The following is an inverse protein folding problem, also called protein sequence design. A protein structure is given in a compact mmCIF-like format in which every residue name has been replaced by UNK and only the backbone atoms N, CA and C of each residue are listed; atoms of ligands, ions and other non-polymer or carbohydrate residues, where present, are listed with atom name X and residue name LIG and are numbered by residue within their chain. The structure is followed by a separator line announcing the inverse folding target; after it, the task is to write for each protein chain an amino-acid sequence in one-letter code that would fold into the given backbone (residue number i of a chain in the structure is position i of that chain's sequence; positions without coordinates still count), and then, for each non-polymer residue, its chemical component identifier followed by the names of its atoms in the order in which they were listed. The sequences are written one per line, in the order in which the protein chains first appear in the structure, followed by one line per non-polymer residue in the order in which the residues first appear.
data_IF_545776814943
#
_entry.id   IF_545776814943
#
_cell.length_a   1.000
_cell.length_b   1.000
_cell.length_c   1.000
_cell.angle_alpha   90.00
_cell.angle_beta   90.00
_cell.angle_gamma   90.00
#
_symmetry.space_group_name_H-M   'P 1'
#
loop_
_entity.id
_entity.type
_entity.pdbx_description
1 polymer ?
#
# COMPACT_ATOMS: atom_id res chain seq x y z
N UNK A 1 -18.49 -15.05 5.17
CA UNK A 1 -18.10 -16.41 4.22
C UNK A 1 -17.14 -16.62 5.77
N UNK A 2 -17.79 -17.78 6.26
CA UNK A 2 -17.39 -18.60 7.50
C UNK A 2 -15.98 -19.08 7.87
N UNK A 3 -15.48 -18.82 6.60
CA UNK A 3 -13.97 -18.94 6.65
C UNK A 3 -13.12 -21.11 6.64
N UNK A 4 -14.63 -21.57 6.04
CA UNK A 4 -14.16 -23.00 6.18
C UNK A 4 -13.66 -23.68 5.04
N UNK A 5 -13.51 -22.99 3.77
CA UNK A 5 -12.44 -23.22 2.55
C UNK A 5 -11.46 -22.32 2.60
N UNK A 6 -10.63 -22.08 3.29
CA UNK A 6 -9.56 -21.43 3.19
C UNK A 6 -8.69 -22.54 2.43
N UNK A 7 -8.04 -22.08 1.21
CA UNK A 7 -6.92 -22.84 0.48
C UNK A 7 -5.70 -21.90 0.75
N UNK A 8 -4.66 -22.95 1.03
CA UNK A 8 -3.16 -21.85 0.77
C UNK A 8 -2.85 -21.83 -0.14
N UNK A 9 -2.71 -21.21 -0.98
CA UNK A 9 -2.24 -20.46 -2.39
C UNK A 9 -0.74 -20.50 -2.62
N UNK A 10 0.20 -20.53 -1.86
CA UNK A 10 1.62 -20.38 -1.56
C UNK A 10 2.28 -21.58 -0.87
N UNK A 11 2.84 -22.35 -1.87
CA UNK A 11 3.30 -23.50 -1.20
C UNK A 11 4.56 -23.97 -1.01
N UNK A 12 5.13 -23.03 -0.63
CA UNK A 12 6.88 -23.13 -0.73
C UNK A 12 7.72 -22.69 0.55
N UNK A 13 9.01 -22.79 0.59
CA UNK A 13 9.38 -22.22 2.26
C UNK A 13 10.05 -21.29 2.29
N UNK A 14 9.64 -20.30 1.89
CA UNK A 14 10.22 -18.95 1.43
C UNK A 14 8.90 -18.41 2.36
N UNK A 15 9.13 -16.90 2.87
CA UNK A 15 8.54 -16.12 3.77
C UNK A 15 7.71 -14.93 2.25
N UNK A 16 6.32 -15.22 2.45
CA UNK A 16 5.13 -14.54 1.58
C UNK A 16 4.82 -13.56 2.44
N UNK A 17 4.05 -12.58 2.06
CA UNK A 17 3.68 -11.39 2.18
C UNK A 17 3.03 -10.53 1.26
N UNK A 18 1.90 -9.22 2.44
CA UNK A 18 1.43 -8.51 1.71
C UNK A 18 0.73 -8.77 0.41
N UNK A 19 0.02 -9.99 0.42
CA UNK A 19 -1.14 -10.08 -0.73
C UNK A 19 -2.23 -9.00 -0.88
N UNK A 20 -2.21 -8.69 -2.17
CA UNK A 20 -3.00 -7.72 -2.52
C UNK A 20 -3.84 -8.37 -3.80
N UNK A 21 -5.29 -8.22 -3.82
CA UNK A 21 -5.93 -8.72 -5.12
C UNK A 21 -5.86 -7.82 -6.26
N UNK A 22 -5.73 -8.12 -7.22
CA UNK A 22 -6.36 -7.36 -8.66
C UNK A 22 -7.85 -6.70 -8.50
N UNK A 23 -8.00 -6.25 -8.85
CA UNK A 23 -9.31 -4.98 -8.77
C UNK A 23 -10.78 -5.82 -9.61
N UNK A 24 -10.00 -6.70 -10.70
CA UNK A 24 -11.25 -7.33 -11.07
C UNK A 24 -10.87 -9.26 -10.09
N UNK A 25 -10.44 -9.27 -9.22
CA UNK A 25 -10.15 -10.43 -8.19
C UNK A 25 -9.50 -11.61 -9.12
N UNK A 26 -9.11 -11.79 -10.63
CA UNK A 26 -8.39 -12.79 -10.97
C UNK A 26 -7.17 -13.01 -10.75
N UNK A 27 -6.43 -12.02 -9.85
CA UNK A 27 -4.89 -12.65 -9.75
C UNK A 27 -4.70 -11.47 -8.73
N UNK A 28 -3.12 -12.27 -7.47
CA UNK A 28 -2.77 -11.70 -6.85
C UNK A 28 -1.73 -11.01 -6.75
N UNK A 29 -1.54 -9.91 -6.21
CA UNK A 29 0.42 -9.37 -6.43
C UNK A 29 0.93 -9.58 -4.48
N UNK A 30 2.08 -10.23 -4.57
CA UNK A 30 2.63 -10.71 -3.25
C UNK A 30 3.62 -9.91 -3.08
N UNK A 31 4.63 -10.19 -1.85
CA UNK A 31 6.30 -10.41 -1.94
C UNK A 31 6.38 -11.61 -1.51
N UNK A 32 7.85 -11.84 -2.03
CA UNK A 32 7.95 -13.64 -1.75
C UNK A 32 9.78 -13.15 -1.79
N UNK A 33 10.29 -14.06 -0.76
CA UNK A 33 12.21 -14.18 -0.54
C UNK A 33 12.88 -15.18 -1.51
N UNK A 34 11.64 -16.52 -2.24
CA UNK A 34 12.33 -17.27 -3.05
C UNK A 34 13.41 -17.36 -3.50
N UNK A 35 13.44 -16.08 -4.17
CA UNK A 35 14.86 -16.26 -5.19
C UNK A 35 15.84 -15.44 -4.28
N UNK A 36 15.89 -15.01 -3.12
CA UNK A 36 17.05 -14.61 -1.92
C UNK A 36 16.76 -13.92 -1.70
N UNK A 37 15.91 -12.66 -2.22
CA UNK A 37 15.75 -11.25 -1.91
C UNK A 37 14.09 -10.98 -2.30
N UNK A 38 13.78 -9.94 -1.70
CA UNK A 38 11.57 -10.02 -1.30
C UNK A 38 11.73 -9.66 -2.79
N UNK A 39 10.93 -9.95 -3.59
CA UNK A 39 10.15 -9.45 -5.09
C UNK A 39 9.24 -9.78 -5.21
N UNK A 40 8.47 -8.75 -5.67
CA UNK A 40 7.24 -8.70 -6.43
C UNK A 40 6.88 -9.57 -7.37
N UNK A 41 5.72 -10.46 -6.90
CA UNK A 41 5.32 -11.42 -7.78
C UNK A 41 4.27 -11.37 -8.23
N UNK A 42 3.07 -11.61 -9.15
CA UNK A 42 1.85 -11.81 -9.75
C UNK A 42 1.67 -13.57 -9.93
N UNK A 43 0.15 -13.99 -9.29
CA UNK A 43 0.19 -15.45 -9.81
C UNK A 43 -1.75 -15.10 -9.98
N UNK A 44 -2.60 -16.06 -10.49
CA UNK A 44 -4.03 -16.14 -10.32
C UNK A 44 -4.34 -16.22 -9.26
N UNK A 45 -5.85 -15.95 -8.96
CA UNK A 45 -6.27 -16.15 -7.87
C UNK A 45 -6.62 -17.40 -7.33
N UNK A 46 -6.29 -18.49 -8.11
CA UNK A 46 -6.53 -19.83 -7.73
C UNK A 46 -4.88 -20.49 -7.03
N UNK A 47 -3.75 -19.55 -7.34
CA UNK A 47 -2.16 -20.10 -6.56
C UNK A 47 -1.19 -19.95 -8.01
N UNK A 48 -1.91 -20.56 -9.24
CA UNK A 48 -1.68 -20.51 -10.62
C UNK A 48 -0.35 -19.65 -10.91
N UNK A 49 0.11 -20.29 -11.85
CA UNK A 49 1.33 -19.13 -12.78
C UNK A 49 2.15 -18.06 -11.54
N UNK A 50 2.55 -18.12 -10.81
CA UNK A 50 4.29 -17.04 -10.41
C UNK A 50 4.25 -16.82 -11.19
N UNK A 51 4.67 -15.63 -11.38
CA UNK A 51 5.51 -14.61 -12.03
C UNK A 51 6.58 -13.74 -11.24
N UNK A 52 7.68 -13.56 -11.41
CA UNK A 52 8.52 -12.56 -10.67
C UNK A 52 8.53 -11.17 -11.56
N UNK A 53 7.96 -9.99 -10.67
CA UNK A 53 8.01 -9.01 -12.01
C UNK A 53 9.55 -7.98 -11.56
N UNK A 54 9.76 -7.95 -10.54
CA UNK A 54 10.83 -7.05 -10.43
C UNK A 54 12.18 -7.34 -10.53
N UNK A 55 12.34 -8.78 -10.53
CA UNK A 55 13.82 -9.29 -10.38
C UNK A 55 15.38 -8.15 -10.47
N UNK A 56 15.57 -7.91 -9.23
CA UNK A 56 16.63 -6.98 -9.06
C UNK A 56 17.40 -7.46 -7.39
N UNK A 57 18.42 -7.30 -7.15
CA UNK A 57 18.96 -7.24 -6.21
C UNK A 57 18.92 -6.43 -4.63
N UNK A 58 17.36 -5.13 -4.82
CA UNK A 58 17.40 -4.88 -3.58
C UNK A 58 15.88 -5.61 -2.89
N UNK A 59 15.13 -5.07 -1.60
CA UNK A 59 14.05 -5.60 -1.90
C UNK A 59 12.86 -4.64 -2.37
N UNK A 60 11.80 -5.53 -2.93
CA UNK A 60 10.69 -4.93 -3.41
C UNK A 60 9.18 -5.37 -2.39
N UNK A 61 9.07 -4.59 -2.01
CA UNK A 61 7.56 -4.52 -0.96
C UNK A 61 6.46 -3.95 -0.83
N UNK A 62 5.38 -4.30 -0.43
CA UNK A 62 4.37 -3.49 -0.38
C UNK A 62 3.63 -3.24 -1.67
N UNK A 63 3.03 -4.47 -2.87
CA UNK A 63 2.72 -3.90 -3.62
C UNK A 63 1.49 -3.56 -4.02
N UNK A 64 0.69 -2.80 -4.77
CA UNK A 64 -0.25 -2.10 -5.03
C UNK A 64 -1.15 -1.83 -6.35
N UNK A 65 -1.80 -2.38 -6.65
CA UNK A 65 -2.77 -2.24 -7.49
C UNK A 65 -3.35 -1.36 -7.97
N UNK A 66 -2.93 -0.61 -9.18
CA UNK A 66 -3.86 0.47 -9.86
C UNK A 66 -5.58 0.03 -9.91
N UNK A 67 -6.25 1.09 -10.33
CA UNK A 67 -6.94 0.82 -10.14
C UNK A 67 -8.39 -0.33 -11.39
N UNK A 68 -7.50 0.02 -12.65
CA UNK A 68 -7.68 -0.16 -13.95
C UNK A 68 -6.34 -1.76 -14.00
N UNK A 69 -6.26 -2.27 -13.11
CA UNK A 69 -5.45 -3.35 -13.23
C UNK A 69 -4.20 -3.53 -13.85
N UNK A 70 -4.23 -1.95 -14.39
CA UNK A 70 -2.75 -2.07 -15.45
C UNK A 70 -1.23 -2.35 -14.98
N UNK A 71 -1.29 -1.85 -13.89
CA UNK A 71 0.15 -1.09 -13.49
C UNK A 71 0.28 -1.74 -11.65
N UNK A 72 1.22 -1.97 -10.96
CA UNK A 72 1.74 -2.39 -9.83
C UNK A 72 2.54 -1.49 -8.93
N UNK A 73 2.08 -0.93 -7.84
CA UNK A 73 3.04 0.48 -7.60
C UNK A 73 3.85 -0.47 -5.84
N UNK A 74 5.13 -0.18 -5.82
CA UNK A 74 5.42 -0.86 -4.89
C UNK A 74 6.66 -0.44 -3.66
N UNK A 75 7.27 -1.13 -2.92
CA UNK A 75 8.70 0.27 -2.30
C UNK A 75 9.47 -0.72 -2.48
N UNK A 76 11.08 0.38 -2.88
CA UNK A 76 12.14 -0.32 -3.05
C UNK A 76 13.01 0.26 -2.70
N UNK A 77 14.36 -0.84 -1.97
CA UNK A 77 15.61 0.41 -1.67
C UNK A 77 16.96 0.08 -2.95
N UNK A 78 16.28 -0.05 -3.76
CA UNK A 78 17.42 -0.32 -4.63
C UNK A 78 18.29 0.97 -5.49
N UNK A 79 17.93 1.86 -4.96
CA UNK A 79 19.13 3.54 -4.98
C UNK A 79 19.58 4.11 -3.75
N UNK A 80 19.59 3.12 -2.79
CA UNK A 80 20.30 3.23 -1.68
C UNK A 80 19.57 4.17 -0.45
N UNK A 81 18.05 4.04 -0.95
CA UNK A 81 16.80 4.59 0.25
C UNK A 81 15.40 4.10 -0.71
N UNK A 82 14.92 4.01 0.52
CA UNK A 82 13.15 3.19 0.24
C UNK A 82 12.25 3.96 -0.93
N UNK A 83 12.11 4.36 -1.52
CA UNK A 83 11.22 5.17 -2.97
C UNK A 83 9.73 3.87 -3.56
N UNK A 84 8.99 4.47 -4.27
CA UNK A 84 8.08 4.41 -4.53
C UNK A 84 8.44 3.91 -6.20
N UNK A 85 7.80 2.66 -6.59
CA UNK A 85 8.40 2.87 -8.09
C UNK A 85 6.88 1.76 -8.61
N UNK A 86 7.10 1.53 -9.98
CA UNK A 86 5.67 1.53 -10.88
C UNK A 86 6.30 0.36 -11.84
N UNK A 87 5.32 -0.78 -12.02
CA UNK A 87 5.51 -2.02 -13.06
C UNK A 87 4.25 -2.11 -13.70
N UNK A 88 4.64 -2.82 -15.06
CA UNK A 88 3.48 -2.96 -15.46
C UNK A 88 2.84 -4.70 -14.60
N UNK A 89 1.62 -4.68 -14.64
CA UNK A 89 1.50 -5.69 -14.05
C UNK A 89 1.36 -7.18 -14.96
N UNK A 90 1.73 -6.89 -16.63
CA UNK A 90 1.54 -7.86 -17.35
C UNK A 90 3.36 -8.35 -17.04
N UNK A 91 4.00 -7.81 -16.41
CA UNK A 91 5.88 -7.98 -15.98
C UNK A 91 6.45 -7.33 -17.70
N UNK A 92 5.52 -6.55 -18.72
CA UNK A 92 6.07 -6.12 -19.53
C UNK A 92 7.23 -4.99 -19.05
N UNK A 93 8.18 -4.20 -20.02
CA UNK A 93 9.26 -3.34 -19.49
C UNK A 93 9.34 -3.30 -18.32
N UNK A 94 10.37 -2.44 -17.69
CA UNK A 94 10.97 -2.21 -16.72
C UNK A 94 10.54 -1.24 -15.78
N UNK A 95 10.61 -1.70 -14.22
CA UNK A 95 9.86 -0.92 -12.95
C UNK A 95 10.90 0.61 -12.98
N UNK A 96 10.07 1.65 -12.81
CA UNK A 96 10.26 3.36 -13.06
C UNK A 96 10.02 3.64 -11.91
N UNK A 97 10.96 4.41 -11.33
CA UNK A 97 10.72 5.45 -9.94
C UNK A 97 9.84 6.45 -10.66
N UNK A 98 8.77 6.30 -9.17
CA UNK A 98 8.07 7.21 -9.23
C UNK A 98 8.19 8.44 -8.49
N UNK A 99 8.38 8.24 -7.27
CA UNK A 99 8.73 9.31 -6.47
C UNK A 99 9.66 9.39 -5.48
N UNK A 100 10.55 10.05 -4.92
CA UNK A 100 11.86 9.86 -3.86
C UNK A 100 11.60 11.07 -2.84
N UNK A 101 11.23 11.21 -1.90
CA UNK A 101 11.20 12.20 -0.51
C UNK A 101 12.34 12.82 -0.60
N UNK A 102 13.03 13.10 0.24
CA UNK A 102 14.02 13.47 1.63
C UNK A 102 13.48 12.33 2.55
N UNK A 103 12.28 11.58 3.12
CA UNK A 103 12.26 10.68 4.31
C UNK A 103 11.62 9.28 2.80
N UNK A 104 12.35 7.88 3.80
CA UNK A 104 11.56 6.83 3.00
C UNK A 104 10.01 6.79 2.67
N UNK A 105 10.27 6.37 1.82
CA UNK A 105 8.18 6.67 1.25
C UNK A 105 8.15 5.09 0.98
N UNK A 106 7.20 4.69 2.23
CA UNK A 106 6.56 3.35 2.22
C UNK A 106 5.16 3.55 2.02
N UNK A 107 4.65 2.13 1.50
CA UNK A 107 3.28 1.52 1.75
C UNK A 107 2.03 2.35 0.49
N UNK A 108 2.54 2.60 -0.37
CA UNK A 108 1.80 2.91 -1.59
C UNK A 108 0.27 2.01 -1.91
N UNK A 109 -0.58 3.29 -1.54
CA UNK A 109 -2.11 2.70 -1.96
C UNK A 109 -2.71 4.00 -3.10
N UNK A 110 -3.34 2.97 -3.75
CA UNK A 110 -4.06 4.07 -5.25
C UNK A 110 -5.27 4.47 -4.54
N UNK A 111 -5.52 5.50 -5.05
CA UNK A 111 -7.27 5.87 -5.01
C UNK A 111 -8.08 5.83 -6.26
N UNK A 112 -9.56 4.85 -5.54
CA UNK A 112 -10.22 4.04 -6.71
C UNK A 112 -10.26 4.64 -7.61
N UNK A 113 -10.45 6.30 -7.92
CA UNK A 113 -10.33 6.66 -9.24
C UNK A 113 -9.32 6.50 -10.44
N UNK A 114 -7.83 6.31 -9.62
CA UNK A 114 -6.47 5.54 -9.92
C UNK A 114 -5.90 7.00 -10.20
N UNK A 115 -6.32 8.16 -9.73
CA UNK A 115 -5.98 9.50 -10.25
C UNK A 115 -4.72 10.48 -9.32
N UNK A 116 -4.77 9.37 -8.21
CA UNK A 116 -4.31 9.93 -7.12
C UNK A 116 -3.40 8.48 -6.35
N UNK A 117 -2.21 8.57 -5.28
CA UNK A 117 -1.48 7.46 -4.70
C UNK A 117 -1.20 7.93 -3.46
N UNK A 118 -1.54 7.49 -2.30
CA UNK A 118 -1.29 7.93 -1.03
C UNK A 118 0.11 7.00 -1.08
N UNK A 119 0.33 7.34 0.09
CA UNK A 119 2.03 6.88 0.68
C UNK A 119 2.49 7.50 1.85
N UNK A 120 3.39 6.64 2.82
CA UNK A 120 3.52 6.98 3.95
C UNK A 120 4.96 7.82 3.77
N UNK A 121 5.43 9.09 4.04
CA UNK A 121 7.24 9.61 4.27
C UNK A 121 7.12 10.08 5.45
N UNK A 122 8.29 10.12 6.65
CA UNK A 122 8.93 10.98 7.54
C UNK A 122 7.72 10.74 8.54
N UNK A 123 6.94 9.91 8.73
CA UNK A 123 5.83 9.51 9.74
C UNK A 123 4.60 10.09 9.19
N UNK A 124 4.39 11.02 8.12
CA UNK A 124 2.86 11.53 7.75
C UNK A 124 2.62 10.88 6.20
N UNK A 125 1.25 10.57 5.96
CA UNK A 125 0.25 10.79 5.31
C UNK A 125 0.65 11.53 4.08
N UNK A 126 1.21 11.67 2.81
CA UNK A 126 1.24 12.04 1.55
C UNK A 126 0.19 11.83 0.67
N UNK A 127 0.00 12.40 -0.36
CA UNK A 127 -1.09 12.32 -1.45
C UNK A 127 -0.41 12.70 -2.74
N UNK A 128 -0.42 12.19 -3.75
CA UNK A 128 0.57 12.56 -4.98
C UNK A 128 -0.97 12.40 -6.16
N UNK A 129 -0.34 13.13 -7.20
CA UNK A 129 -1.07 12.77 -8.35
C UNK A 129 -0.33 10.94 -8.92
N UNK A 130 -1.51 10.14 -9.65
CA UNK A 130 -0.75 8.92 -9.98
C UNK A 130 0.81 9.10 -10.87
N UNK A 131 1.15 10.23 -11.70
CA UNK A 131 2.13 10.47 -12.59
C UNK A 131 3.40 11.08 -11.09
N UNK A 132 3.03 10.81 -10.34
CA UNK A 132 3.92 11.13 -9.27
C UNK A 132 4.28 12.53 -9.32
N UNK A 133 3.55 13.66 -9.68
CA UNK A 133 3.52 15.11 -9.84
C UNK A 133 2.61 15.59 -8.50
N UNK A 134 2.99 16.48 -7.99
CA UNK A 134 1.91 17.26 -6.98
C UNK A 134 2.14 16.50 -5.31
N UNK A 135 3.34 16.24 -4.58
CA UNK A 135 3.29 15.37 -3.26
C UNK A 135 2.79 16.79 -2.46
N UNK A 136 1.77 16.47 -1.82
CA UNK A 136 0.92 17.25 -0.36
C UNK A 136 0.96 16.48 0.66
N UNK A 137 1.67 16.80 1.92
CA UNK A 137 1.11 16.13 3.11
C UNK A 137 0.17 16.57 3.36
N UNK A 138 -0.58 15.23 3.66
CA UNK A 138 -2.03 15.67 4.48
C UNK A 138 -1.74 15.37 5.56
N UNK A 139 -1.13 15.59 6.65
CA UNK A 139 -1.48 14.63 8.17
C UNK A 139 -0.59 16.18 9.03
N UNK A 140 0.45 16.28 8.51
CA UNK A 140 1.27 17.16 8.79
C UNK A 140 1.59 17.17 10.06
N UNK A 141 1.65 16.42 11.27
CA UNK A 141 1.49 16.12 12.82
C UNK A 141 2.79 15.42 13.16
N UNK A 142 2.96 15.74 14.75
CA UNK A 142 4.05 15.22 15.37
C UNK A 142 3.96 13.64 15.65
N UNK A 143 2.57 13.15 14.74
CA UNK A 143 2.26 11.64 15.56
C UNK A 143 3.00 10.95 14.07
N UNK A 144 2.91 9.62 14.19
CA UNK A 144 3.38 8.48 13.51
C UNK A 144 2.16 8.25 12.99
N UNK A 145 1.82 8.33 11.31
CA UNK A 145 0.26 7.84 10.77
C UNK A 145 0.95 6.82 9.44
N UNK A 146 -0.47 6.17 9.31
CA UNK A 146 0.02 4.39 8.45
C UNK A 146 -0.81 4.22 8.10
N UNK A 147 -1.33 3.05 8.14
CA UNK A 147 -2.78 2.11 7.14
C UNK A 147 -3.22 2.78 6.45
N UNK A 148 -2.79 3.52 5.75
CA UNK A 148 -3.67 4.38 4.49
C UNK A 148 -4.74 3.77 3.92
N UNK A 149 -6.13 4.03 3.89
CA UNK A 149 -6.85 3.65 3.42
C UNK A 149 -8.18 4.90 3.16
N UNK A 150 -8.96 4.94 1.21
CA UNK A 150 -9.00 5.78 0.44
C UNK A 150 -10.59 5.26 0.81
N UNK A 151 -11.59 6.28 0.95
CA UNK A 151 -12.88 6.09 0.75
C UNK A 151 -13.09 5.52 -0.74
N UNK A 152 -14.30 4.74 -0.55
CA UNK A 152 -14.60 4.35 -2.22
C UNK A 152 -15.31 4.93 -2.83
N UNK A 153 -15.02 6.41 -2.73
CA UNK A 153 -15.82 7.51 -3.50
C UNK A 153 -14.21 8.85 -4.06
N UNK A 154 -12.82 8.27 -3.09
CA UNK A 154 -11.66 9.12 -3.11
C UNK A 154 -11.47 10.40 -2.48
N UNK A 155 -12.18 10.85 -1.81
CA UNK A 155 -12.62 11.82 -1.11
C UNK A 155 -11.51 12.19 0.04
N UNK A 156 -11.80 11.09 0.79
CA UNK A 156 -11.48 10.94 1.85
C UNK A 156 -10.28 9.79 2.55
N UNK A 157 -9.57 10.00 3.59
CA UNK A 157 -8.38 8.63 3.51
C UNK A 157 -8.93 8.65 5.40
N UNK A 158 -8.97 7.30 5.59
CA UNK A 158 -8.86 6.99 6.98
C UNK A 158 -7.57 6.48 7.13
N UNK A 159 -7.14 6.18 8.26
CA UNK A 159 -5.53 5.95 8.86
C UNK A 159 -5.29 5.65 10.44
N UNK A 160 -4.39 4.76 10.64
CA UNK A 160 -3.89 5.01 11.80
C UNK A 160 -3.37 6.17 12.50
N UNK A 161 -3.37 6.64 13.80
CA UNK A 161 -2.38 7.59 14.11
C UNK A 161 -1.78 7.06 15.65
N UNK A 162 -0.37 7.05 15.38
CA UNK A 162 0.10 6.50 16.95
C UNK A 162 0.71 7.48 17.80
N UNK A 163 -0.35 8.11 18.86
CA UNK A 163 -0.18 9.46 19.33
C UNK A 163 0.65 9.50 19.91
N UNK A 164 2.02 10.49 20.18
CA UNK A 164 3.23 10.68 20.87
C UNK A 164 2.30 11.45 22.23
N UNK A 165 1.22 12.11 22.19
CA UNK A 165 0.43 12.42 23.54
C UNK A 165 -0.09 11.48 24.10
N UNK A 166 -1.15 10.17 23.55
CA UNK A 166 -1.98 9.64 24.39
C UNK A 166 -1.12 8.20 24.49
N UNK A 167 -0.06 7.98 23.62
CA UNK A 167 0.45 6.52 23.84
C UNK A 167 -0.65 5.37 23.15
N UNK A 168 -0.98 5.81 22.77
CA UNK A 168 -2.06 4.71 21.98
C UNK A 168 -2.73 4.98 20.61
N UNK A 169 -3.09 3.66 19.77
CA UNK A 169 -3.38 4.00 18.25
C UNK A 169 -4.87 4.43 18.30
N UNK A 170 -4.81 5.77 17.35
CA UNK A 170 -6.25 6.09 17.02
C UNK A 170 -6.63 6.20 15.84
N UNK A 171 -8.10 6.12 14.98
CA UNK A 171 -8.33 5.96 13.57
C UNK A 171 -8.21 7.47 13.27
N UNK A 172 -7.96 8.47 12.24
CA UNK A 172 -8.18 9.32 11.91
C UNK A 172 -8.58 9.36 10.64
N UNK A 173 -9.08 10.55 10.25
CA UNK A 173 -9.83 10.44 8.79
C UNK A 173 -9.48 12.35 8.05
N UNK A 174 -8.94 12.01 7.11
CA UNK A 174 -8.63 13.59 6.16
C UNK A 174 -8.87 13.66 4.82
N UNK A 175 -9.14 14.54 4.23
CA UNK A 175 -9.86 14.89 2.72
C UNK A 175 -7.89 14.72 2.03
N UNK A 176 -8.62 14.34 0.76
CA UNK A 176 -7.30 14.06 0.20
C UNK A 176 -6.62 15.31 -0.41
N UNK A 177 -7.10 16.24 -0.20
CA UNK A 177 -6.66 17.63 -0.10
C UNK A 177 -5.81 18.13 0.66
N UNK A 178 -5.89 16.93 2.34
CA UNK A 178 -4.99 17.32 3.75
C UNK A 178 -6.42 18.49 4.38
N UNK A 179 -7.55 18.54 3.61
CA UNK A 179 -8.78 19.64 4.62
C UNK A 179 -9.23 18.74 5.68
N UNK A 180 -9.77 19.28 6.83
CA UNK A 180 -10.64 18.57 7.26
C UNK A 180 -10.38 17.28 8.29
N UNK A 181 -8.91 17.02 8.77
CA UNK A 181 -8.02 16.24 9.29
C UNK A 181 -8.80 16.08 10.79
N UNK A 182 -9.35 14.87 11.26
CA UNK A 182 -10.12 14.92 12.60
C UNK A 182 -9.93 13.27 12.80
N UNK A 183 -10.11 13.01 14.17
CA UNK A 183 -9.93 11.79 14.92
C UNK A 183 -11.42 11.22 14.87
N UNK A 184 -11.93 9.83 14.48
CA UNK A 184 -13.07 9.33 14.12
C UNK A 184 -12.87 8.88 15.70
N UNK A 185 -13.83 9.61 16.50
CA UNK A 185 -14.56 9.48 17.63
C UNK A 185 -15.18 7.98 18.07
N UNK A 186 -14.42 7.14 19.20
CA UNK A 186 -14.45 5.78 18.83
C UNK A 186 -13.50 4.79 19.82
N UNK A 187 -13.77 5.39 21.39
CA UNK A 187 -12.82 4.82 22.52
C UNK A 187 -11.77 4.24 22.36
N UNK A 188 -10.68 4.68 23.40
CA UNK A 188 -9.44 3.96 23.77
C UNK A 188 -9.38 2.14 23.76
N UNK A 189 -9.22 1.39 22.89
CA UNK A 189 -8.88 0.03 23.14
C UNK A 189 -7.67 -0.42 22.04
N UNK A 190 -7.16 -1.01 23.18
CA UNK A 190 -5.67 -1.24 22.38
C UNK A 190 -5.56 -2.41 21.34
N UNK A 191 -6.52 -1.99 20.45
CA UNK A 191 -6.78 -3.32 19.34
C UNK A 191 -6.33 -2.69 18.15
N UNK A 192 -4.94 -2.74 17.73
CA UNK A 192 -4.26 -2.59 16.54
C UNK A 192 -5.48 -2.90 15.61
N UNK A 193 -6.85 -2.16 14.95
CA UNK A 193 -7.11 -2.94 13.88
C UNK A 193 -6.72 -1.66 12.48
N UNK A 194 -6.68 -2.31 11.22
CA UNK A 194 -6.72 -1.41 10.49
C UNK A 194 -7.96 -1.18 9.78
N UNK A 195 -8.22 0.33 9.32
CA UNK A 195 -8.68 0.99 9.04
C UNK A 195 -9.55 0.37 7.48
N UNK A 196 -11.05 0.51 7.54
CA UNK A 196 -11.88 -0.23 6.30
C UNK A 196 -12.68 0.38 6.26
N UNK A 197 -13.11 0.86 5.04
CA UNK A 197 -14.17 1.22 4.43
C UNK A 197 -15.57 0.50 3.81
N UNK A 198 -17.03 0.73 4.62
CA UNK A 198 -18.08 -0.20 4.90
C UNK A 198 -18.17 -0.16 2.34
N UNK A 199 -18.61 -1.33 2.18
CA UNK A 199 -19.25 -0.94 0.75
C UNK A 199 -20.52 -0.64 0.94
N UNK A 200 -21.08 0.53 0.31
CA UNK A 200 -22.69 0.64 -0.09
C UNK A 200 -23.50 -0.51 -0.25
#
# INVERSE_FOLDING_TARGET
ADGSSLVNVTNNAAADGGPVWSPNGSKIAFWTNRDGNDEIYVMNADGSSPVNLTNNPAADRAPAWSPDGQTIAFETDRDGKVAIYLINADGSGSAAQLISTPADDWAPVWSPDGTKIGFQAGGDIYVMNADGSNPVNVTNTPDWNDDIVWSPDGRTIAFQTLSTLSGFVEIWVVNADGSSLKPIAGGGTSSSGSPAWRPR
#
